data_IF_039448936380
#
_entry.id   IF_039448936380
#
_cell.length_a   1.000
_cell.length_b   1.000
_cell.length_c   1.000
_cell.angle_alpha   90.00
_cell.angle_beta   90.00
_cell.angle_gamma   90.00
#
_symmetry.space_group_name_H-M   'P 1'
#
loop_
_entity.id
_entity.type
_entity.pdbx_description
1 polymer ?
#
# COMPACT_ATOMS: atom_id res chain seq x y z
N UNK A 1 24.24 -50.78 -30.78
CA UNK A 1 24.54 -49.49 -29.76
C UNK A 1 23.59 -49.61 -28.95
N UNK A 2 23.25 -50.92 -27.67
CA UNK A 2 22.02 -51.49 -26.93
C UNK A 2 21.92 -50.73 -25.28
N UNK A 3 22.98 -51.00 -24.52
CA UNK A 3 22.95 -51.19 -23.34
C UNK A 3 24.03 -50.46 -22.81
N UNK A 4 24.87 -49.83 -23.29
CA UNK A 4 25.73 -48.79 -22.64
C UNK A 4 25.22 -47.45 -22.49
N UNK A 5 24.53 -47.22 -23.85
CA UNK A 5 24.37 -45.86 -24.38
C UNK A 5 22.72 -45.58 -23.36
N UNK A 6 22.40 -46.58 -23.14
CA UNK A 6 20.78 -46.85 -22.17
C UNK A 6 20.91 -46.52 -20.94
N UNK A 7 22.06 -47.23 -20.48
CA UNK A 7 22.40 -47.03 -18.81
C UNK A 7 23.19 -45.30 -18.46
N UNK A 8 23.51 -45.32 -19.78
CA UNK A 8 24.01 -43.46 -19.46
C UNK A 8 23.32 -42.76 -19.95
N UNK A 9 22.29 -42.43 -20.64
CA UNK A 9 20.86 -41.93 -20.73
C UNK A 9 19.98 -42.42 -19.39
N UNK A 10 20.37 -43.52 -19.07
CA UNK A 10 19.25 -43.45 -17.71
C UNK A 10 19.77 -42.50 -16.47
N UNK A 11 21.16 -42.87 -16.26
CA UNK A 11 21.84 -41.86 -15.77
C UNK A 11 21.71 -40.31 -15.67
N UNK A 12 22.02 -39.84 -16.79
CA UNK A 12 21.86 -38.76 -17.32
C UNK A 12 20.33 -37.78 -16.70
N UNK A 13 19.08 -39.09 -17.13
CA UNK A 13 17.88 -38.38 -16.15
C UNK A 13 17.81 -38.86 -15.28
N UNK A 14 18.37 -39.36 -14.37
CA UNK A 14 18.11 -39.48 -13.13
C UNK A 14 18.99 -38.11 -12.26
N UNK A 15 20.14 -37.96 -13.00
CA UNK A 15 20.88 -36.78 -12.33
C UNK A 15 20.15 -34.86 -13.31
N UNK A 16 19.15 -35.09 -14.00
CA UNK A 16 18.50 -33.84 -14.21
C UNK A 16 17.20 -33.87 -13.36
N UNK A 17 16.47 -35.19 -13.36
CA UNK A 17 15.71 -35.04 -11.60
C UNK A 17 15.92 -34.69 -10.43
N UNK A 18 17.36 -34.93 -9.97
CA UNK A 18 17.89 -34.59 -8.68
C UNK A 18 18.38 -33.19 -8.58
N UNK A 19 18.70 -32.70 -10.03
CA UNK A 19 19.08 -31.42 -10.54
C UNK A 19 17.93 -30.42 -9.88
N UNK A 20 16.99 -30.69 -10.66
CA UNK A 20 15.71 -29.62 -11.09
C UNK A 20 14.81 -30.17 -9.36
N UNK A 21 14.84 -31.27 -8.81
CA UNK A 21 14.19 -31.61 -7.38
C UNK A 21 15.47 -30.05 -6.52
N UNK A 22 16.69 -30.59 -6.68
CA UNK A 22 17.61 -29.90 -5.55
C UNK A 22 17.14 -28.29 -5.83
N UNK A 23 17.14 -27.75 -7.07
CA UNK A 23 16.46 -26.34 -7.60
C UNK A 23 15.37 -25.92 -6.97
N UNK A 24 14.51 -27.27 -7.38
CA UNK A 24 13.22 -26.39 -7.00
C UNK A 24 12.93 -26.30 -4.95
N UNK A 25 14.04 -27.35 -4.43
CA UNK A 25 13.45 -27.11 -3.07
C UNK A 25 14.70 -26.30 -2.51
N UNK A 26 15.65 -26.11 -2.93
CA UNK A 26 16.44 -25.15 -2.15
C UNK A 26 17.30 -24.16 -2.71
N UNK A 27 16.80 -23.98 -4.18
CA UNK A 27 16.62 -22.56 -4.65
C UNK A 27 15.46 -21.57 -4.04
N UNK A 28 15.54 -20.92 -2.88
CA UNK A 28 14.41 -19.86 -2.38
C UNK A 28 15.02 -19.17 -3.24
N UNK A 29 13.78 -18.14 -3.73
CA UNK A 29 14.35 -16.66 -4.47
C UNK A 29 15.21 -15.99 -3.61
N UNK A 30 16.20 -15.49 -4.32
CA UNK A 30 17.30 -14.57 -3.46
C UNK A 30 16.59 -13.23 -3.94
N UNK A 31 15.17 -12.61 -3.68
CA UNK A 31 15.12 -11.68 -3.52
C UNK A 31 16.10 -10.44 -3.49
N UNK A 32 16.45 -10.33 -4.87
CA UNK A 32 17.58 -9.08 -5.70
C UNK A 32 17.23 -7.70 -4.66
N UNK A 33 18.10 -7.87 -3.36
CA UNK A 33 18.05 -6.98 -2.60
C UNK A 33 17.29 -5.34 -2.79
N UNK A 34 16.33 -5.57 -2.24
CA UNK A 34 15.48 -4.14 -2.44
C UNK A 34 16.13 -3.35 -1.09
N UNK A 35 16.57 -2.04 -1.55
CA UNK A 35 17.28 -1.22 -1.23
C UNK A 35 16.66 -1.20 0.31
N UNK A 36 16.67 -1.67 1.48
CA UNK A 36 16.17 -1.28 3.11
C UNK A 36 16.70 -0.18 3.25
N UNK A 37 16.76 1.29 3.16
CA UNK A 37 17.24 2.24 4.31
C UNK A 37 17.10 1.81 5.18
N UNK A 38 18.17 1.54 6.67
CA UNK A 38 18.31 1.57 8.04
C UNK A 38 17.68 2.85 8.04
N UNK A 39 16.68 3.54 8.48
CA UNK A 39 16.72 4.23 9.68
C UNK A 39 17.21 3.84 11.13
N UNK A 40 17.88 3.68 11.74
CA UNK A 40 18.33 4.36 13.03
C UNK A 40 17.42 4.13 14.00
N UNK A 41 16.53 3.35 14.28
CA UNK A 41 15.25 3.29 15.03
C UNK A 41 14.32 2.03 15.37
N UNK A 42 14.84 0.57 15.68
CA UNK A 42 14.35 -0.12 16.75
C UNK A 42 12.94 -0.95 15.39
N UNK A 43 13.15 -1.89 15.50
CA UNK A 43 12.69 -2.58 14.85
C UNK A 43 11.91 -3.83 15.09
N UNK A 44 11.15 -3.32 16.20
CA UNK A 44 9.53 -3.76 16.67
C UNK A 44 8.22 -3.14 16.60
N UNK A 45 8.57 -1.80 16.75
CA UNK A 45 7.52 -1.23 16.63
C UNK A 45 6.71 -0.60 14.84
N UNK A 46 7.98 -0.43 13.99
CA UNK A 46 7.83 0.21 12.29
C UNK A 46 7.14 -1.13 11.86
N UNK A 47 7.00 -2.60 12.22
CA UNK A 47 6.29 -3.09 11.40
C UNK A 47 4.96 -3.53 11.32
N UNK A 48 4.49 -2.94 12.66
CA UNK A 48 3.11 -2.94 13.26
C UNK A 48 2.26 -1.49 12.59
N UNK A 49 3.11 -0.47 12.60
CA UNK A 49 2.52 0.76 12.25
C UNK A 49 2.80 0.82 10.47
N UNK A 50 3.49 0.32 9.90
CA UNK A 50 3.22 -0.27 8.35
C UNK A 50 1.85 -1.14 8.15
N UNK A 51 1.67 -2.42 8.95
CA UNK A 51 0.45 -2.82 8.80
C UNK A 51 -0.78 -2.47 8.77
N UNK A 52 -0.43 -1.24 10.30
CA UNK A 52 -2.08 -0.56 10.54
C UNK A 52 -2.33 0.36 9.07
N UNK A 53 -1.24 1.16 8.89
CA UNK A 53 -1.48 1.83 7.38
C UNK A 53 -1.73 1.49 6.22
N UNK A 54 -0.97 -0.07 5.91
CA UNK A 54 -1.53 -0.53 4.78
C UNK A 54 -3.48 -0.84 5.15
N UNK A 55 -3.82 -1.37 6.28
CA UNK A 55 -4.97 -1.71 6.60
C UNK A 55 -6.06 -0.62 6.58
N UNK A 56 -5.41 0.54 6.92
CA UNK A 56 -6.44 1.78 6.67
C UNK A 56 -6.36 2.18 5.40
N UNK A 57 -5.34 2.09 4.51
CA UNK A 57 -5.13 2.26 2.91
C UNK A 57 -6.33 1.66 2.27
N UNK A 58 -6.24 0.12 2.82
CA UNK A 58 -7.38 -0.72 1.87
C UNK A 58 -8.84 -0.32 2.02
N UNK A 59 -9.03 -0.03 3.79
CA UNK A 59 -10.10 0.48 4.10
C UNK A 59 -10.73 1.37 3.30
N UNK A 60 -10.01 2.49 2.96
CA UNK A 60 -9.95 3.81 1.82
C UNK A 60 -10.34 3.42 0.64
N UNK A 61 -9.37 2.85 0.34
CA UNK A 61 -9.97 2.60 -1.31
C UNK A 61 -10.86 1.48 -1.78
N UNK A 62 -11.67 0.99 -0.45
CA UNK A 62 -12.95 0.22 -0.85
C UNK A 62 -14.04 0.99 -0.18
N UNK A 63 -14.08 2.34 0.09
CA UNK A 63 -14.74 3.65 0.18
C UNK A 63 -15.78 3.54 -1.45
N UNK A 64 -16.70 3.13 -1.49
CA UNK A 64 -17.36 3.79 -2.51
C UNK A 64 -18.84 4.68 -1.96
N UNK A 65 -18.43 5.93 -2.66
CA UNK A 65 -20.00 6.94 -2.32
C UNK A 65 -20.75 6.52 -3.30
N UNK A 66 -21.71 6.76 -2.83
CA UNK A 66 -23.23 6.67 -3.44
C UNK A 66 -23.55 7.86 -4.20
N UNK A 67 -23.41 7.61 -5.37
CA UNK A 67 -23.27 9.13 -5.86
C UNK A 67 -25.30 9.38 -6.65
N UNK A 68 -26.25 8.56 -6.27
CA UNK A 68 -27.35 8.09 -6.80
C UNK A 68 -27.86 9.13 -5.57
N UNK A 69 -27.48 9.44 -4.50
CA UNK A 69 -28.13 10.69 -3.99
C UNK A 69 -28.33 12.16 -4.39
N UNK A 70 -27.50 12.15 -5.61
CA UNK A 70 -26.87 13.55 -6.83
C UNK A 70 -28.33 13.44 -7.19
N UNK A 71 -28.65 12.15 -7.68
CA UNK A 71 -29.68 12.11 -8.97
C UNK A 71 -31.02 12.68 -8.21
N UNK A 72 -31.06 12.82 -7.39
CA UNK A 72 -32.33 12.87 -6.36
C UNK A 72 -32.69 14.31 -6.80
N UNK A 73 -34.25 15.03 -7.13
CA UNK A 73 -34.88 15.87 -7.19
C UNK A 73 -34.76 16.93 -6.36
N UNK A 74 -35.05 16.23 -4.85
CA UNK A 74 -34.40 16.67 -3.84
C UNK A 74 -33.43 17.44 -3.45
N UNK A 75 -32.19 16.84 -3.62
CA UNK A 75 -31.02 17.55 -3.54
C UNK A 75 -30.86 18.25 -4.48
N UNK A 76 -30.99 18.27 -5.76
CA UNK A 76 -31.14 19.42 -6.65
C UNK A 76 -32.37 20.61 -6.14
N UNK A 77 -33.09 20.15 -5.30
CA UNK A 77 -33.61 21.65 -4.98
C UNK A 77 -33.00 22.23 -3.74
N UNK A 78 -31.88 21.45 -3.28
CA UNK A 78 -31.08 22.90 -1.82
C UNK A 78 -30.73 23.54 -2.58
N UNK A 79 -31.29 24.81 -2.09
CA UNK A 79 -30.49 26.08 -1.90
C UNK A 79 -29.21 26.73 -0.78
N UNK A 80 -28.10 26.97 -1.42
CA UNK A 80 -26.91 27.43 -0.57
C UNK A 80 -27.95 28.85 0.01
N UNK A 81 -28.25 28.54 1.57
CA UNK A 81 -28.65 29.82 2.29
C UNK A 81 -27.09 30.64 2.98
N UNK A 82 -26.45 30.90 2.28
CA UNK A 82 -24.96 31.73 2.53
C UNK A 82 -25.75 33.08 2.78
N UNK A 83 -24.76 33.34 4.13
CA UNK A 83 -25.19 35.11 4.12
C UNK A 83 -23.50 35.57 4.21
N UNK A 84 -23.48 36.77 2.86
CA UNK A 84 -22.63 37.42 2.57
C UNK A 84 -21.50 38.06 4.22
N UNK A 85 -21.10 38.16 4.75
CA UNK A 85 -20.07 37.79 5.47
C UNK A 85 -19.47 39.34 5.43
N UNK A 86 -19.49 40.71 5.80
CA UNK A 86 -19.03 42.15 5.70
C UNK A 86 -17.97 42.09 6.78
N UNK A 87 -16.81 43.02 5.80
CA UNK A 87 -15.44 43.28 7.27
C UNK A 87 -16.15 44.27 8.24
N UNK A 88 -16.47 43.23 9.29
CA UNK A 88 -16.58 44.69 10.85
C UNK A 88 -15.50 44.75 11.15
N UNK A 89 -15.25 46.18 11.31
CA UNK A 89 -14.16 46.83 11.79
C UNK A 89 -13.06 46.16 12.78
N UNK A 90 -12.25 45.66 12.69
CA UNK A 90 -11.35 44.88 13.61
C UNK A 90 -10.98 45.77 15.10
N UNK A 91 -11.30 45.53 15.84
CA UNK A 91 -11.07 46.41 17.02
C UNK A 91 -9.48 46.87 17.39
N UNK A 92 -9.17 47.39 18.18
CA UNK A 92 -7.75 47.90 18.31
C UNK A 92 -6.89 46.85 18.42
N UNK A 93 -5.86 46.58 17.78
CA UNK A 93 -5.18 45.48 18.32
C UNK A 93 -4.57 45.49 19.46
N UNK A 94 -4.49 46.44 20.89
CA UNK A 94 -4.38 46.70 21.95
C UNK A 94 -5.62 47.49 22.78
N UNK A 95 -7.19 46.83 23.21
CA UNK A 95 -7.91 47.41 23.50
C UNK A 95 -7.22 48.29 24.93
N UNK A 96 -6.72 48.45 25.47
CA UNK A 96 -5.81 48.74 26.82
C UNK A 96 -5.03 50.06 26.86
N UNK A 97 -4.67 50.15 25.40
CA UNK A 97 -3.22 50.99 24.94
C UNK A 97 -3.66 52.78 25.18
N UNK A 98 -3.06 53.19 26.10
CA UNK A 98 -3.64 55.19 26.05
C UNK A 98 -3.83 55.10 25.08
N UNK A 99 -5.05 56.46 25.18
CA UNK A 99 -5.69 57.65 23.86
C UNK A 99 -4.50 58.71 23.56
#
# INVERSE_FOLDING_TARGET
MKDKTKNIIGGVIILIVVFAAYSFFFVKDEDSALLVSQSAGGARGESEIVQEFLVLLHTLGNIKLDTDIFENPIFNSLRDESVELFDEPQGRENPFAPL
#
